data_IF_424481054519
#
_entry.id   IF_424481054519
#
_cell.length_a   1.000
_cell.length_b   1.000
_cell.length_c   1.000
_cell.angle_alpha   90.00
_cell.angle_beta   90.00
_cell.angle_gamma   90.00
#
_symmetry.space_group_name_H-M   'P 1'
#
loop_
_entity.id
_entity.type
_entity.pdbx_description
1 polymer ?
#
# COMPACT_ATOMS: atom_id res chain seq x y z
N UNK A 1 -6.85 0.13 26.14
CA UNK A 1 -7.86 0.46 25.01
C UNK A 1 -6.78 0.47 23.81
N UNK A 2 -7.26 -0.42 22.78
CA UNK A 2 -6.76 -0.84 21.55
C UNK A 2 -7.27 0.17 20.61
N UNK A 3 -6.51 1.49 19.94
CA UNK A 3 -6.45 2.80 19.12
C UNK A 3 -6.51 2.05 17.79
N UNK A 4 -6.91 2.15 16.43
CA UNK A 4 -6.83 1.76 14.81
C UNK A 4 -7.08 2.51 14.74
N UNK A 5 -6.35 3.19 13.39
CA UNK A 5 -6.66 4.27 12.38
C UNK A 5 -6.78 3.54 11.17
N UNK A 6 -8.14 4.21 10.14
CA UNK A 6 -8.03 4.23 8.92
C UNK A 6 -7.86 5.26 8.22
N UNK A 7 -6.71 5.12 7.71
CA UNK A 7 -6.59 6.66 7.01
C UNK A 7 -7.36 6.23 5.17
N UNK A 8 -7.99 7.28 4.83
CA UNK A 8 -8.94 7.49 3.66
C UNK A 8 -8.18 8.44 2.66
N UNK A 9 -7.21 8.94 3.44
CA UNK A 9 -6.72 10.05 2.50
C UNK A 9 -6.13 10.40 1.23
N UNK A 10 -6.26 11.42 0.62
CA UNK A 10 -5.55 11.64 -0.83
C UNK A 10 -4.14 11.35 -0.45
N UNK A 11 -3.65 10.61 -1.83
CA UNK A 11 -2.05 10.28 -1.47
C UNK A 11 -0.96 11.79 -1.77
N UNK A 12 0.27 11.71 -0.61
CA UNK A 12 0.91 12.50 -0.10
C UNK A 12 0.43 13.08 0.90
N UNK A 13 -0.50 13.26 1.10
CA UNK A 13 -1.57 13.62 2.43
C UNK A 13 -1.32 13.06 3.55
N UNK A 14 -1.44 11.51 3.64
CA UNK A 14 -1.67 10.33 4.21
C UNK A 14 0.23 10.50 5.36
N UNK A 15 0.94 10.29 4.81
CA UNK A 15 2.23 10.18 4.98
C UNK A 15 2.53 11.30 6.28
N UNK A 16 2.21 12.22 5.58
CA UNK A 16 2.54 13.76 6.16
C UNK A 16 1.58 13.91 7.67
N UNK A 17 0.68 13.52 7.84
CA UNK A 17 -0.52 13.02 8.50
C UNK A 17 -0.44 12.13 9.59
N UNK A 18 -0.53 10.95 9.14
CA UNK A 18 0.01 9.86 9.43
C UNK A 18 1.40 9.71 10.59
N UNK A 19 2.25 10.40 9.88
CA UNK A 19 3.66 10.02 10.99
C UNK A 19 3.81 10.38 12.22
N UNK A 20 2.98 11.39 12.93
CA UNK A 20 3.18 11.27 14.17
C UNK A 20 2.53 10.40 14.96
N UNK A 21 1.22 10.22 14.56
CA UNK A 21 0.32 8.53 15.23
C UNK A 21 1.35 7.19 15.09
N UNK A 22 1.98 7.31 14.13
CA UNK A 22 3.22 6.04 13.41
C UNK A 22 4.11 6.16 14.49
N UNK A 23 4.67 7.50 14.90
CA UNK A 23 5.93 7.67 15.49
C UNK A 23 4.94 7.61 17.19
N UNK A 24 4.34 7.44 17.98
CA UNK A 24 3.55 7.17 19.17
C UNK A 24 2.70 5.48 19.11
N UNK A 25 3.02 4.94 18.26
CA UNK A 25 3.01 3.20 18.35
C UNK A 25 1.04 3.35 18.22
N UNK A 26 0.67 4.02 17.42
CA UNK A 26 -1.19 4.26 17.18
C UNK A 26 -0.57 2.94 16.10
N UNK A 27 -1.35 1.85 15.71
CA UNK A 27 -1.99 1.15 14.84
C UNK A 27 -2.51 2.10 13.28
N UNK A 28 -1.95 1.44 12.76
CA UNK A 28 -2.46 2.28 11.44
C UNK A 28 -2.65 1.54 10.07
N UNK A 29 -4.05 1.74 9.38
CA UNK A 29 -4.28 1.29 8.34
C UNK A 29 -4.40 2.13 7.00
N UNK A 30 -3.16 2.72 6.34
CA UNK A 30 -3.62 3.78 5.27
C UNK A 30 -4.07 2.75 3.96
N UNK A 31 -5.33 3.63 3.39
CA UNK A 31 -5.60 3.02 1.79
C UNK A 31 -5.24 4.25 1.11
N UNK A 32 -4.30 4.63 1.39
CA UNK A 32 -3.36 6.06 0.53
C UNK A 32 -2.41 4.86 -0.39
N UNK A 33 -1.43 5.47 -1.31
CA UNK A 33 -0.15 4.55 -2.21
C UNK A 33 0.98 5.36 -1.04
N UNK A 34 0.60 5.91 0.07
CA UNK A 34 1.84 6.46 1.01
C UNK A 34 2.84 5.57 1.11
N UNK A 35 2.36 4.85 1.77
CA UNK A 35 3.43 3.78 2.36
C UNK A 35 3.29 2.46 1.95
N UNK A 36 3.16 2.20 0.75
CA UNK A 36 3.13 0.87 -0.08
C UNK A 36 4.79 0.55 -0.98
N UNK A 37 5.64 1.75 -1.68
CA UNK A 37 6.54 1.40 -1.60
C UNK A 37 7.83 1.82 -0.59
N UNK A 38 9.08 0.66 -0.73
CA UNK A 38 9.66 0.69 0.69
C UNK A 38 10.68 2.07 0.01
N UNK A 39 10.79 2.00 -0.90
CA UNK A 39 12.22 2.29 -1.25
C UNK A 39 11.76 3.92 -1.64
N UNK A 40 12.67 5.12 -0.98
CA UNK A 40 11.91 6.55 -1.20
C UNK A 40 12.24 6.91 -2.78
N UNK A 41 13.22 6.28 -3.32
CA UNK A 41 13.67 7.06 -5.11
C UNK A 41 12.39 6.56 -5.82
N UNK A 42 12.26 5.20 -5.49
CA UNK A 42 10.82 4.76 -5.89
C UNK A 42 9.97 5.36 -6.03
N UNK A 43 9.32 5.57 -4.91
CA UNK A 43 8.41 6.03 -4.56
C UNK A 43 8.30 7.80 -5.22
N UNK A 44 9.54 8.52 -4.98
CA UNK A 44 9.72 9.81 -5.54
C UNK A 44 9.62 9.71 -7.57
N UNK A 45 10.24 8.77 -8.44
CA UNK A 45 10.14 8.37 -9.35
C UNK A 45 8.20 8.42 -9.79
N UNK A 46 7.29 7.29 -9.13
CA UNK A 46 6.47 7.02 -9.26
C UNK A 46 5.16 8.46 -9.11
N UNK A 47 5.71 9.06 -8.34
CA UNK A 47 4.74 10.39 -7.62
C UNK A 47 5.06 11.44 -7.26
N UNK A 48 6.53 11.91 -7.96
CA UNK A 48 6.68 13.39 -8.22
C UNK A 48 6.64 14.32 -7.27
N UNK A 49 7.07 13.31 -5.71
CA UNK A 49 7.30 13.95 -4.68
C UNK A 49 8.15 12.94 -3.62
N UNK A 50 8.94 13.66 -2.74
CA UNK A 50 10.22 13.02 -1.80
C UNK A 50 9.02 13.02 -0.81
N UNK A 51 9.30 11.54 -0.43
CA UNK A 51 8.52 10.86 0.83
C UNK A 51 8.37 11.48 1.97
N UNK A 52 7.31 11.91 2.43
CA UNK A 52 7.20 13.07 3.91
C UNK A 52 7.66 11.65 5.10
N UNK A 53 7.53 10.75 5.03
CA UNK A 53 7.76 9.86 6.42
C UNK A 53 9.01 8.66 6.10
N UNK A 54 9.64 8.91 5.62
CA UNK A 54 10.93 7.94 5.38
C UNK A 54 10.89 6.85 6.43
N UNK A 55 10.99 7.32 7.58
CA UNK A 55 11.53 6.02 8.21
C UNK A 55 10.48 5.43 9.18
N UNK A 56 9.31 5.76 8.24
CA UNK A 56 8.06 4.72 8.65
C UNK A 56 7.90 3.13 7.45
N UNK A 57 8.29 3.59 6.53
CA UNK A 57 8.91 3.20 5.03
C UNK A 57 8.96 1.74 5.49
N UNK A 58 10.22 1.69 6.27
CA UNK A 58 10.78 0.06 6.56
C UNK A 58 9.55 -0.35 7.78
N UNK A 59 8.70 0.15 8.35
CA UNK A 59 8.08 -0.27 9.01
C UNK A 59 6.49 -0.12 8.67
N UNK A 60 5.89 -0.57 7.20
CA UNK A 60 4.61 -0.80 6.83
C UNK A 60 4.82 -1.98 6.30
N UNK A 61 3.71 -3.05 6.49
CA UNK A 61 3.71 -4.26 5.60
C UNK A 61 2.20 -3.79 4.79
N UNK A 62 2.82 -4.22 3.23
CA UNK A 62 1.98 -4.79 2.40
C UNK A 62 0.63 -5.44 2.91
N UNK A 63 -0.36 -4.68 2.44
CA UNK A 63 -1.52 -5.76 3.04
C UNK A 63 -2.82 -6.21 2.19
N UNK A 64 -1.94 -7.20 1.76
CA UNK A 64 -2.39 -8.49 1.05
C UNK A 64 -2.08 -9.28 1.43
N UNK A 65 -3.14 -9.94 2.46
CA UNK A 65 -3.29 -11.24 3.65
C UNK A 65 -2.95 -12.36 2.81
N UNK A 66 -2.43 -12.75 1.46
CA UNK A 66 -2.94 -14.42 1.20
C UNK A 66 -1.56 -13.86 0.81
N UNK A 67 -0.42 -12.74 0.74
CA UNK A 67 0.48 -13.16 1.19
C UNK A 67 1.64 -12.56 2.49
N UNK A 68 1.25 -11.95 2.87
CA UNK A 68 1.44 -11.10 4.54
C UNK A 68 0.46 -11.56 5.54
N UNK A 69 0.14 -12.90 5.59
CA UNK A 69 -1.09 -13.07 6.65
C UNK A 69 -0.33 -12.35 7.98
N UNK A 70 0.49 -13.32 8.68
CA UNK A 70 1.65 -13.03 9.45
C UNK A 70 2.15 -11.60 10.06
N UNK A 71 2.75 -11.38 8.79
CA UNK A 71 3.36 -9.83 8.92
C UNK A 71 2.17 -8.47 9.56
N UNK A 72 1.05 -9.51 8.90
CA UNK A 72 -0.11 -8.35 9.07
C UNK A 72 -1.19 -7.92 10.40
N UNK A 73 -0.71 -9.43 10.76
CA UNK A 73 -1.53 -9.57 12.06
C UNK A 73 -0.71 -8.60 13.22
N UNK A 74 0.81 -8.76 13.30
CA UNK A 74 1.68 -8.28 14.16
C UNK A 74 2.13 -6.82 13.71
N UNK A 75 1.56 -6.03 12.29
CA UNK A 75 2.10 -4.70 11.62
C UNK A 75 1.54 -3.68 12.44
N UNK A 76 2.38 -2.72 12.72
CA UNK A 76 1.70 -1.18 13.82
C UNK A 76 1.35 -0.59 12.25
N UNK A 77 2.04 -0.77 11.40
CA UNK A 77 1.68 0.41 9.48
C UNK A 77 1.35 -1.04 8.71
N UNK A 78 -0.17 -0.58 7.92
CA UNK A 78 -0.61 -1.92 7.30
C UNK A 78 -0.67 -0.75 5.88
N UNK A 79 0.09 -1.04 4.79
CA UNK A 79 -0.24 -0.13 3.29
C UNK A 79 -1.27 -0.72 2.67
N UNK A 80 -2.46 -0.75 3.10
CA UNK A 80 -3.17 -1.10 1.96
C UNK A 80 -3.36 -1.37 0.27
N UNK A 81 -3.63 -2.28 -0.48
CA UNK A 81 -3.27 -2.26 -1.23
C UNK A 81 -4.18 -1.61 -2.74
N UNK A 82 -3.59 -0.68 -3.73
CA UNK A 82 -4.53 -0.87 -4.65
C UNK A 82 -5.42 -1.10 -5.54
N UNK A 83 -6.61 -1.34 -6.14
CA UNK A 83 -7.22 -1.54 -6.44
C UNK A 83 -7.12 -3.04 -7.62
N UNK A 84 -6.39 -2.29 -8.59
CA UNK A 84 -5.56 -2.52 -9.90
C UNK A 84 -4.35 -3.59 -8.89
N UNK A 85 -3.27 -3.08 -8.43
CA UNK A 85 -2.34 -4.10 -7.82
C UNK A 85 -3.05 -5.18 -7.22
N UNK A 86 -4.26 -5.31 -6.61
CA UNK A 86 -4.66 -6.35 -5.78
C UNK A 86 -4.93 -7.59 -6.68
N UNK A 87 -5.95 -7.23 -7.50
CA UNK A 87 -6.22 -7.90 -8.91
C UNK A 87 -5.23 -9.30 -9.34
N UNK A 88 -4.40 -7.58 -9.76
CA UNK A 88 -3.42 -8.25 -11.05
C UNK A 88 -2.20 -9.12 -10.08
N UNK A 89 -2.12 -9.22 -9.12
CA UNK A 89 -1.04 -9.95 -7.83
C UNK A 89 -1.54 -11.02 -7.79
N UNK A 90 -3.33 -11.36 -7.17
CA UNK A 90 -3.43 -12.20 -7.03
C UNK A 90 -4.15 -13.42 -8.12
N UNK A 91 -4.55 -12.79 -9.27
CA UNK A 91 -4.44 -13.67 -10.56
C UNK A 91 -3.15 -13.79 -10.98
N UNK A 92 -1.83 -13.62 -10.80
CA UNK A 92 -0.72 -14.12 -11.52
C UNK A 92 0.36 -14.73 -10.24
N UNK A 93 -0.15 -14.42 -8.68
CA UNK A 93 0.75 -15.12 -8.06
C UNK A 93 1.11 -16.75 -7.98
N UNK A 94 -0.11 -17.33 -8.15
CA UNK A 94 0.51 -19.11 -8.75
C UNK A 94 0.97 -19.35 -9.47
N UNK A 95 0.74 -18.41 -10.99
CA UNK A 95 1.64 -18.87 -12.25
C UNK A 95 3.42 -18.38 -12.16
N UNK A 96 3.12 -16.87 -11.26
CA UNK A 96 4.83 -16.44 -11.10
C UNK A 96 5.67 -17.59 -10.28
N UNK A 97 5.02 -17.82 -9.15
CA UNK A 97 5.38 -18.63 -8.15
C UNK A 97 5.83 -19.89 -8.44
N UNK A 98 4.67 -20.50 -9.52
CA UNK A 98 5.51 -21.90 -10.32
C UNK A 98 5.78 -21.68 -10.94
N UNK A 99 6.96 -20.66 -11.74
CA UNK A 99 7.47 -20.34 -12.68
C UNK A 99 7.04 -21.11 -14.44
N UNK A 100 5.84 -20.87 -14.31
CA UNK A 100 4.95 -21.88 -15.69
C UNK A 100 4.58 -20.38 -16.72
N UNK A 101 4.90 -18.69 -16.68
CA UNK A 101 5.02 -17.56 -17.24
C UNK A 101 5.88 -17.04 -17.43
N UNK A 102 6.26 -16.35 -18.38
CA UNK A 102 7.34 -15.27 -18.88
C UNK A 102 7.36 -14.11 -18.05
N UNK A 103 8.58 -13.18 -17.39
CA UNK A 103 8.56 -12.37 -16.71
C UNK A 103 8.09 -11.13 -17.19
N UNK A 104 7.50 -10.93 -18.43
CA UNK A 104 6.97 -9.98 -19.34
C UNK A 104 5.54 -9.70 -19.30
N UNK A 105 4.19 -9.25 -18.25
CA UNK A 105 2.97 -9.65 -18.26
C UNK A 105 2.60 -8.39 -18.79
N UNK A 106 1.20 -8.55 -19.86
CA UNK A 106 0.56 -7.17 -20.02
C UNK A 106 -0.74 -7.27 -19.29
N UNK A 107 -1.15 -6.43 -18.41
CA UNK A 107 -2.17 -6.06 -17.84
C UNK A 107 -3.37 -5.31 -18.31
N UNK A 108 -4.37 -5.67 -18.44
CA UNK A 108 -5.32 -4.24 -19.10
C UNK A 108 -6.90 -4.36 -18.34
N UNK A 109 -6.63 -3.31 -17.19
CA UNK A 109 -7.75 -3.41 -16.04
C UNK A 109 -8.73 -2.32 -16.72
N UNK A 110 -9.86 -2.83 -16.18
CA UNK A 110 -11.19 -1.73 -16.47
C UNK A 110 -11.87 -1.43 -14.98
N UNK A 111 -12.17 -0.32 -14.69
CA UNK A 111 -12.78 0.20 -13.63
C UNK A 111 -14.21 0.88 -13.45
N UNK A 112 -15.08 1.01 -12.75
CA UNK A 112 -16.11 1.71 -12.62
C UNK A 112 -15.81 2.62 -12.02
N UNK A 113 -16.33 4.18 -12.44
CA UNK A 113 -16.26 5.18 -12.06
C UNK A 113 -15.81 6.13 -10.23
N UNK A 114 -16.83 5.11 -9.47
CA UNK A 114 -15.75 4.97 -8.51
C UNK A 114 -14.20 5.30 -8.25
N UNK A 115 -13.78 4.24 -8.71
CA UNK A 115 -12.47 4.21 -8.36
C UNK A 115 -11.21 5.46 -8.76
N UNK A 116 -12.16 6.53 -9.47
CA UNK A 116 -11.89 8.24 -9.47
C UNK A 116 -11.45 8.48 -7.87
N UNK A 117 -12.46 8.19 -6.52
CA UNK A 117 -12.62 8.83 -5.60
C UNK A 117 -14.05 9.57 -5.76
N UNK A 118 -14.51 10.60 -4.80
CA UNK A 118 -15.52 11.63 -4.39
C UNK A 118 -14.61 12.70 -4.53
N UNK A 119 -14.83 13.37 -5.87
CA UNK A 119 -14.22 15.23 -5.57
C UNK A 119 -15.63 16.01 -5.55
N UNK A 120 -15.51 16.38 -4.56
CA UNK A 120 -15.92 17.39 -3.60
C UNK A 120 -15.37 18.54 -3.50
#
# INVERSE_FOLDING_TARGET
>A
MLILFFSALPHGVSAKTLKPFIDSGIKVVDISADFRIKDPLVYQEWYGQTHSAVSCLEKSVYGLPEMHRDEIANAQLIANPGCYPTGAILALMPAVQSNIIESKIIIDSKSGVSGAGKKN
#
